data_IF_143379381662
#
_entry.id   IF_143379381662
#
_cell.length_a   1.000
_cell.length_b   1.000
_cell.length_c   1.000
_cell.angle_alpha   90.00
_cell.angle_beta   90.00
_cell.angle_gamma   90.00
#
_symmetry.space_group_name_H-M   'P 1'
#
loop_
_entity.id
_entity.type
_entity.pdbx_description
1 polymer ?
#
# COMPACT_ATOMS: atom_id res chain seq x y z
N UNK A 1 -20.20 -8.62 -23.42
CA UNK A 1 -19.77 -7.48 -23.41
C UNK A 1 -19.54 -7.66 -21.91
N UNK A 2 -17.84 -7.87 -21.79
CA UNK A 2 -17.45 -7.60 -20.50
C UNK A 2 -17.19 -6.19 -20.14
N UNK A 3 -18.23 -6.91 -18.65
CA UNK A 3 -18.18 -5.29 -17.59
C UNK A 3 -16.61 -4.82 -17.61
N UNK A 4 -16.22 -3.78 -17.79
CA UNK A 4 -14.99 -3.15 -17.18
C UNK A 4 -14.82 -3.18 -15.59
N UNK A 5 -13.62 -3.70 -15.84
CA UNK A 5 -13.17 -4.05 -13.85
C UNK A 5 -13.46 -2.98 -13.06
N UNK A 6 -13.72 -2.54 -11.50
CA UNK A 6 -14.59 -2.13 -11.50
C UNK A 6 -13.78 -2.42 -9.33
N UNK A 7 -12.56 -2.13 -9.35
CA UNK A 7 -11.88 -2.35 -8.14
C UNK A 7 -10.30 -1.71 -8.60
N UNK A 8 -9.45 -2.18 -7.66
CA UNK A 8 -7.99 -2.07 -7.53
C UNK A 8 -7.37 -2.78 -8.83
N UNK A 9 -6.16 -2.07 -9.11
CA UNK A 9 -5.18 -2.37 -10.32
C UNK A 9 -4.88 -4.01 -9.69
N UNK A 10 -5.08 -5.20 -10.44
CA UNK A 10 -4.87 -6.78 -10.14
C UNK A 10 -3.44 -6.82 -9.94
N UNK A 11 -2.46 -6.08 -10.46
CA UNK A 11 -1.09 -6.20 -10.22
C UNK A 11 -0.75 -5.87 -8.30
N UNK A 12 -1.79 -4.77 -8.21
CA UNK A 12 -1.21 -3.91 -6.67
C UNK A 12 -1.21 -4.96 -5.89
N UNK A 13 -0.14 -5.78 -5.60
CA UNK A 13 0.28 -6.77 -4.40
C UNK A 13 0.72 -5.95 -3.04
N UNK A 14 -0.11 -4.70 -2.66
CA UNK A 14 -0.07 -4.08 -1.32
C UNK A 14 -0.07 -5.30 -0.54
N UNK A 15 -0.74 -6.50 -0.34
CA UNK A 15 -0.48 -7.64 1.12
C UNK A 15 0.84 -8.31 1.13
N UNK A 16 2.02 -7.55 0.70
CA UNK A 16 3.14 -7.82 0.64
C UNK A 16 4.43 -7.38 1.79
N UNK A 17 3.49 -6.11 1.80
CA UNK A 17 4.52 -5.06 2.11
C UNK A 17 3.42 -5.17 3.93
N UNK A 18 2.35 -5.92 3.82
CA UNK A 18 1.95 -6.06 5.18
C UNK A 18 3.03 -6.87 5.92
N UNK A 19 2.83 -7.03 7.68
CA UNK A 19 3.80 -7.90 8.33
C UNK A 19 2.21 -9.09 8.70
N UNK A 20 2.84 -10.22 8.67
CA UNK A 20 2.12 -11.19 8.48
C UNK A 20 2.62 -12.38 9.95
N UNK A 21 3.24 -11.61 11.03
CA UNK A 21 3.74 -12.32 12.34
C UNK A 21 3.42 -11.22 13.41
N UNK A 22 2.70 -11.92 14.27
CA UNK A 22 1.32 -11.28 14.87
C UNK A 22 2.15 -10.22 16.32
N UNK A 23 3.06 -9.62 15.83
CA UNK A 23 3.92 -8.91 17.09
C UNK A 23 3.55 -7.41 17.63
N UNK A 24 3.03 -7.34 16.39
CA UNK A 24 3.07 -5.55 15.71
C UNK A 24 1.27 -5.65 14.33
N UNK A 25 -0.21 -6.14 15.33
CA UNK A 25 -1.21 -6.98 14.42
C UNK A 25 -1.79 -5.55 13.54
N UNK A 26 -1.40 -4.42 14.01
CA UNK A 26 -1.61 -3.24 13.13
C UNK A 26 -1.35 -3.12 11.85
N UNK A 27 0.07 -4.08 11.74
CA UNK A 27 0.97 -3.89 10.31
C UNK A 27 0.38 -5.02 9.28
N UNK A 28 -0.71 -5.71 9.53
CA UNK A 28 -1.25 -6.46 8.93
C UNK A 28 -2.52 -6.07 8.21
N UNK A 29 -2.71 -4.96 8.00
CA UNK A 29 -4.08 -4.15 7.15
C UNK A 29 -3.38 -3.58 6.35
N UNK A 30 -3.85 -3.52 5.33
CA UNK A 30 -3.75 -1.73 4.55
C UNK A 30 -4.88 -0.82 4.94
N UNK A 31 -4.68 0.37 5.69
CA UNK A 31 -5.00 1.32 6.15
C UNK A 31 -4.92 2.35 4.88
N UNK A 32 -6.39 2.76 4.84
CA UNK A 32 -6.80 3.80 4.03
C UNK A 32 -6.83 5.39 4.17
N UNK A 33 -6.05 6.52 3.77
CA UNK A 33 -6.78 7.82 4.39
C UNK A 33 -6.07 8.66 3.68
N UNK A 34 -6.84 9.46 3.62
CA UNK A 34 -6.34 10.73 2.91
C UNK A 34 -6.66 10.76 1.24
N UNK A 35 -7.78 9.74 1.01
CA UNK A 35 -7.36 9.07 -1.04
C UNK A 35 -6.57 8.56 -0.99
N UNK A 36 -5.74 7.89 -0.18
CA UNK A 36 -4.41 6.81 -0.15
C UNK A 36 -4.74 5.47 0.44
N UNK A 37 -4.09 4.65 -0.38
CA UNK A 37 -3.80 3.43 0.66
C UNK A 37 -2.32 3.09 1.28
N UNK A 38 -1.94 2.62 2.48
CA UNK A 38 -0.59 2.53 2.84
C UNK A 38 -0.58 1.07 3.90
N UNK A 39 0.45 0.57 3.20
CA UNK A 39 1.29 -0.80 4.22
C UNK A 39 2.42 -0.83 4.14
N UNK A 40 2.29 -1.78 6.07
CA UNK A 40 3.86 -1.29 6.31
C UNK A 40 4.21 -2.23 7.13
N UNK A 41 5.27 -3.40 6.83
CA UNK A 41 5.74 -4.05 7.54
C UNK A 41 6.85 -4.14 8.30
N UNK A 42 7.53 -2.98 9.27
CA UNK A 42 8.26 -2.32 9.79
C UNK A 42 9.55 -1.88 9.34
N UNK A 43 9.60 -2.54 7.80
CA UNK A 43 11.07 -2.64 7.36
C UNK A 43 10.76 -1.91 5.31
N UNK A 44 9.60 -2.25 5.04
CA UNK A 44 9.19 -1.48 3.67
C UNK A 44 7.88 -0.69 4.24
N UNK A 45 7.71 0.41 3.84
CA UNK A 45 6.80 1.42 3.72
C UNK A 45 6.06 1.14 2.24
N UNK A 46 4.70 1.48 2.00
CA UNK A 46 4.14 1.89 0.96
C UNK A 46 3.01 2.40 0.78
N UNK A 47 3.26 3.92 -0.41
CA UNK A 47 1.39 4.77 -0.24
C UNK A 47 0.92 4.59 -1.70
N UNK A 48 0.24 4.14 -1.87
CA UNK A 48 -0.66 4.47 -3.00
C UNK A 48 -1.47 5.31 -3.47
N UNK A 49 -1.72 5.72 -4.28
CA UNK A 49 -3.31 7.00 -4.09
C UNK A 49 -4.18 6.66 -5.00
N UNK A 50 -5.64 6.13 -4.22
CA UNK A 50 -6.69 5.73 -4.85
C UNK A 50 -7.15 5.72 -6.32
N UNK A 51 -6.80 7.11 -6.38
CA UNK A 51 -7.90 7.48 -7.81
C UNK A 51 -6.75 7.08 -9.00
N UNK A 52 -5.53 6.14 -8.83
CA UNK A 52 -4.70 6.34 -9.56
C UNK A 52 -4.78 4.68 -9.53
N UNK A 53 -4.58 3.97 -8.69
CA UNK A 53 -4.68 2.55 -8.28
C UNK A 53 -5.56 1.75 -8.71
N UNK A 54 -6.79 2.48 -8.97
CA UNK A 54 -8.30 1.89 -8.49
C UNK A 54 -9.22 2.50 -9.62
N UNK A 55 -10.39 1.81 -9.69
CA UNK A 55 -11.32 2.32 -10.66
C UNK A 55 -12.59 2.64 -10.23
N UNK A 56 -12.17 2.72 -8.56
CA UNK A 56 -13.35 3.40 -7.64
C UNK A 56 -13.81 5.06 -7.67
N UNK A 57 -14.68 5.23 -7.31
CA UNK A 57 -15.54 6.82 -7.76
C UNK A 57 -14.71 7.70 -6.35
N UNK A 58 -15.01 8.64 -6.50
CA UNK A 58 -14.87 9.82 -5.96
C UNK A 58 -15.68 9.80 -4.18
N UNK A 59 -16.89 8.61 -4.64
CA UNK A 59 -17.67 8.83 -3.09
C UNK A 59 -17.22 7.16 -2.62
N UNK A 60 -16.81 6.45 -3.29
CA UNK A 60 -16.23 4.95 -2.85
C UNK A 60 -14.89 5.48 -2.04
N UNK A 61 -14.14 6.23 -2.57
CA UNK A 61 -13.01 6.86 -2.32
C UNK A 61 -13.17 6.90 -0.61
N UNK A 62 -13.84 8.11 -0.59
CA UNK A 62 -14.36 8.85 0.82
C UNK A 62 -14.96 7.81 1.81
N UNK A 63 -15.70 6.77 1.24
CA UNK A 63 -16.11 5.63 2.30
C UNK A 63 -15.10 4.72 2.99
N UNK A 64 -13.78 4.89 2.13
CA UNK A 64 -12.57 4.27 2.63
C UNK A 64 -11.80 5.35 3.86
N UNK A 65 -12.36 6.67 3.70
CA UNK A 65 -11.20 7.25 4.71
C UNK A 65 -11.33 6.67 6.32
N UNK A 66 -9.85 5.88 6.90
CA UNK A 66 -9.72 6.01 8.26
C UNK A 66 -10.09 4.59 8.17
N UNK A 67 -10.30 3.43 7.16
CA UNK A 67 -11.20 2.52 7.52
C UNK A 67 -9.52 1.62 7.17
N UNK A 68 -9.69 0.12 7.35
CA UNK A 68 -8.59 -1.03 7.68
C UNK A 68 -9.34 -2.31 7.03
N UNK A 69 -8.43 -2.98 5.87
CA UNK A 69 -8.83 -4.32 5.33
C UNK A 69 -7.70 -5.15 5.64
N UNK A 70 -7.79 -6.37 5.97
CA UNK A 70 -7.28 -7.20 6.41
C UNK A 70 -6.15 -7.59 5.24
N UNK A 71 -4.88 -7.45 5.21
CA UNK A 71 -3.90 -8.29 4.71
C UNK A 71 -4.41 -9.50 3.10
N UNK A 72 -4.58 -10.64 4.04
CA UNK A 72 -5.14 -11.35 3.32
C UNK A 72 -6.58 -11.23 2.48
N UNK A 73 -7.56 -10.61 3.26
CA UNK A 73 -8.84 -10.07 2.30
C UNK A 73 -8.39 -9.10 1.77
N UNK A 74 -7.77 -8.20 1.83
CA UNK A 74 -7.15 -7.33 0.49
C UNK A 74 -6.65 -8.18 -0.88
N UNK A 75 -5.83 -9.62 -0.67
CA UNK A 75 -5.66 -10.30 -1.58
C UNK A 75 -6.55 -11.03 -2.39
N UNK A 76 -7.49 -11.35 -1.24
CA UNK A 76 -8.79 -11.88 -2.25
C UNK A 76 -9.25 -11.20 -2.79
N UNK A 77 -10.02 -9.73 -2.40
CA UNK A 77 -10.29 -8.48 -3.25
C UNK A 77 -10.01 -8.57 -4.81
N UNK A 78 -8.63 -8.89 -4.78
CA UNK A 78 -7.99 -8.40 -6.19
C UNK A 78 -8.77 -9.08 -7.21
N UNK A 79 -8.57 -10.56 -6.79
CA UNK A 79 -8.99 -11.65 -8.08
C UNK A 79 -11.08 -11.24 -8.43
N UNK A 80 -11.47 -10.66 -7.72
CA UNK A 80 -12.71 -10.20 -8.41
C UNK A 80 -12.62 -9.21 -8.97
N UNK A 81 -13.31 -9.32 -10.55
CA UNK A 81 -13.60 -7.82 -11.30
C UNK A 81 -14.68 -6.88 -11.23
N UNK A 82 -15.53 -7.17 -10.09
CA UNK A 82 -16.28 -6.29 -9.74
C UNK A 82 -16.65 -6.35 -8.22
N UNK A 83 -16.55 -5.02 -7.57
CA UNK A 83 -16.14 -4.38 -6.48
C UNK A 83 -16.82 -3.37 -5.93
N UNK A 84 -17.92 -3.36 -4.81
CA UNK A 84 -18.53 -2.35 -4.13
C UNK A 84 -18.02 -1.55 -3.34
N UNK A 85 -17.55 -0.32 -3.19
CA UNK A 85 -17.09 0.23 -1.33
C UNK A 85 -18.51 0.43 -0.56
N UNK A 86 -18.77 -0.29 0.84
CA UNK A 86 -20.28 -0.25 1.58
C UNK A 86 -19.65 0.08 2.61
N UNK A 87 -20.11 0.80 3.93
CA UNK A 87 -20.04 1.53 5.28
C UNK A 87 -19.49 0.04 5.94
N UNK A 88 -19.91 -1.14 5.37
CA UNK A 88 -19.61 -1.85 6.24
C UNK A 88 -18.13 -2.65 5.54
N UNK A 89 -17.59 -2.79 4.75
CA UNK A 89 -16.44 -3.24 3.85
C UNK A 89 -16.85 -3.01 2.36
N UNK A 90 -15.75 -4.10 1.54
CA UNK A 90 -16.38 -4.28 0.10
C UNK A 90 -16.90 -5.51 0.14
N UNK A 91 -17.88 -5.41 -1.19
CA UNK A 91 -18.87 -6.36 -1.34
C UNK A 91 -18.28 -6.81 -2.73
N UNK A 92 -17.88 -7.64 -3.01
CA UNK A 92 -17.73 -8.31 -4.34
C UNK A 92 -18.25 -9.19 -5.31
N UNK A 93 -19.04 -9.27 -6.12
CA UNK A 93 -19.37 -9.62 -6.85
C UNK A 93 -19.32 -10.56 -7.90
N UNK A 94 -19.82 -12.03 -8.23
CA UNK A 94 -19.78 -13.00 -8.59
C UNK A 94 -20.62 -13.01 -10.29
N UNK A 95 -20.03 -14.07 -10.72
CA UNK A 95 -20.27 -14.31 -11.81
C UNK A 95 -21.98 -14.39 -11.97
N UNK A 96 -22.63 -15.16 -10.61
CA UNK A 96 -24.06 -15.71 -10.68
C UNK A 96 -24.63 -14.81 -10.01
N UNK A 97 -24.06 -12.83 -9.45
CA UNK A 97 -24.81 -11.79 -8.94
C UNK A 97 -24.81 -12.37 -7.00
N UNK A 98 -24.02 -13.28 -7.11
CA UNK A 98 -23.99 -13.82 -5.11
C UNK A 98 -22.56 -12.95 -5.11
N UNK A 99 -22.76 -12.62 -3.40
CA UNK A 99 -21.57 -11.35 -2.89
C UNK A 99 -20.96 -12.29 -2.20
N UNK A 100 -20.06 -12.00 -1.90
CA UNK A 100 -18.89 -12.03 -0.81
C UNK A 100 -18.52 -10.64 -0.15
N UNK A 101 -18.61 -10.53 1.35
CA UNK A 101 -18.70 -9.36 2.14
C UNK A 101 -17.01 -9.53 2.61
N UNK A 102 -16.42 -8.96 2.46
CA UNK A 102 -15.00 -8.53 3.32
C UNK A 102 -15.22 -6.83 4.07
N UNK A 103 -15.52 -7.43 5.42
CA UNK A 103 -15.43 -6.64 6.08
C UNK A 103 -14.63 -5.67 6.62
N UNK A 104 -14.81 -4.17 6.65
CA UNK A 104 -13.62 -3.61 7.20
C UNK A 104 -13.21 -4.13 8.93
N UNK A 105 -11.74 -3.77 9.23
CA UNK A 105 -11.37 -3.68 10.49
C UNK A 105 -11.47 -3.05 11.26
N UNK A 106 -11.54 -3.31 12.41
CA UNK A 106 -11.38 -2.24 13.76
C UNK A 106 -10.37 -2.08 13.83
N UNK A 107 -8.78 -0.64 14.07
CA UNK A 107 -8.32 -1.08 14.75
C UNK A 107 -7.31 0.14 15.80
N UNK A 108 -7.22 -0.11 17.06
CA UNK A 108 -7.48 1.12 17.52
C UNK A 108 -5.94 2.15 17.65
N UNK A 109 -5.23 1.46 16.97
CA UNK A 109 -4.15 2.80 16.86
C UNK A 109 -2.74 2.22 15.62
N UNK A 110 -3.26 3.06 14.73
CA UNK A 110 -2.48 2.79 13.33
C UNK A 110 -1.10 3.86 13.07
N UNK A 111 0.06 4.36 13.11
CA UNK A 111 0.84 5.03 12.81
C UNK A 111 0.39 5.91 11.96
N UNK A 112 0.69 7.51 12.69
CA UNK A 112 0.77 8.47 11.25
C UNK A 112 1.74 8.55 10.03
N UNK A 113 0.95 7.55 8.94
CA UNK A 113 2.11 7.69 8.07
C UNK A 113 2.65 8.14 7.27
N UNK A 114 1.82 9.30 7.34
CA UNK A 114 2.17 11.13 5.82
C UNK A 114 3.24 11.74 6.89
N UNK A 115 3.28 11.63 8.27
CA UNK A 115 4.09 11.87 9.33
C UNK A 115 5.41 11.25 9.00
N UNK A 116 4.95 9.86 9.44
CA UNK A 116 6.73 8.90 9.16
C UNK A 116 7.16 9.14 7.07
N UNK A 117 6.17 9.18 6.29
CA UNK A 117 7.14 9.76 5.07
C UNK A 117 7.70 10.96 5.26
N UNK A 118 7.01 12.01 5.78
CA UNK A 118 7.48 13.32 5.95
C UNK A 118 9.16 13.53 5.93
N UNK A 119 9.53 12.88 7.13
CA UNK A 119 10.59 12.12 8.16
C UNK A 119 11.66 11.98 6.94
N UNK A 120 11.04 11.06 6.03
CA UNK A 120 12.12 10.34 5.05
C UNK A 120 12.38 10.98 3.88
N UNK A 121 11.04 12.24 3.78
CA UNK A 121 11.65 12.48 2.24
C UNK A 121 12.92 13.47 2.11
N UNK A 122 13.30 13.72 2.91
CA UNK A 122 14.55 14.40 3.50
C UNK A 122 15.92 14.12 3.12
N UNK A 123 16.52 14.69 1.82
CA UNK A 123 17.51 14.18 1.47
C UNK A 123 19.19 14.00 2.46
N UNK A 124 19.79 12.85 2.05
CA UNK A 124 21.24 12.88 2.75
C UNK A 124 21.76 13.88 2.46
N UNK A 125 22.87 14.27 3.42
CA UNK A 125 23.64 15.75 2.04
C UNK A 125 25.70 14.63 2.86
N UNK A 126 25.21 13.37 3.15
CA UNK A 126 26.48 12.63 3.54
C UNK A 126 26.62 11.75 2.38
N UNK A 127 28.25 11.71 2.01
CA UNK A 127 29.05 11.22 0.99
C UNK A 127 28.58 9.40 1.54
N UNK A 128 27.58 8.56 0.75
CA UNK A 128 27.74 7.20 1.14
C UNK A 128 28.50 6.60 -0.02
N UNK A 129 29.27 5.40 0.70
CA UNK A 129 29.72 4.98 -0.59
C UNK A 129 29.46 3.35 -0.93
N UNK A 130 28.55 2.75 -0.12
CA UNK A 130 28.17 1.48 0.49
C UNK A 130 27.15 1.99 1.30
N UNK A 131 25.55 0.47 0.83
CA UNK A 131 24.80 0.04 1.32
C UNK A 131 24.44 -1.25 1.61
N UNK A 132 23.63 -1.33 2.56
CA UNK A 132 23.34 -2.96 3.01
C UNK A 132 21.29 -2.88 3.13
N UNK A 133 20.94 -3.39 1.99
CA UNK A 133 19.59 -3.24 1.97
C UNK A 133 19.52 -5.78 1.72
N UNK A 134 18.06 -5.56 2.33
CA UNK A 134 17.39 -6.79 2.10
C UNK A 134 17.10 -6.84 0.50
N UNK A 135 17.15 -7.77 -0.65
CA UNK A 135 17.00 -7.57 -1.99
C UNK A 135 15.48 -8.09 -2.05
N UNK A 136 15.46 -8.89 -1.16
CA UNK A 136 13.73 -9.14 -1.04
C UNK A 136 12.80 -7.90 -0.71
N UNK A 137 13.19 -6.69 -0.14
CA UNK A 137 12.32 -5.71 0.13
C UNK A 137 12.38 -5.06 -1.27
N UNK A 138 13.33 -5.04 -2.27
CA UNK A 138 12.82 -4.50 -3.40
C UNK A 138 12.01 -5.31 -4.02
N UNK A 139 12.16 -6.36 -4.56
CA UNK A 139 10.82 -7.41 -4.84
C UNK A 139 9.79 -6.84 -4.42
N UNK A 140 9.56 -6.79 -3.16
CA UNK A 140 7.98 -6.65 -2.03
C UNK A 140 7.64 -4.78 -2.65
N UNK A 141 8.19 -4.17 -2.61
CA UNK A 141 8.26 -2.77 -3.26
C UNK A 141 7.61 -2.55 -4.37
N UNK A 142 8.31 -3.56 -5.59
CA UNK A 142 8.02 -3.49 -7.31
C UNK A 142 6.75 -3.71 -7.38
N UNK A 143 5.99 -4.73 -6.36
CA UNK A 143 4.95 -5.37 -6.78
C UNK A 143 3.42 -4.65 -5.58
N UNK A 144 3.95 -4.02 -4.66
CA UNK A 144 3.10 -3.58 -3.58
C UNK A 144 3.17 -1.75 -4.21
N UNK A 145 3.98 -0.82 -5.38
CA UNK A 145 3.90 -0.14 -5.79
C UNK A 145 3.24 0.13 -6.63
N UNK A 146 2.27 1.07 -7.14
CA UNK A 146 1.26 0.98 -8.83
C UNK A 146 2.71 1.71 -9.97
N UNK A 147 2.62 1.57 -10.76
CA UNK A 147 2.96 1.94 -12.04
C UNK A 147 4.26 1.84 -12.06
N UNK A 148 5.20 0.82 -10.89
CA UNK A 148 6.52 1.10 -10.55
C UNK A 148 7.69 0.23 -11.49
N UNK A 149 7.58 0.86 -13.11
CA UNK A 149 8.53 0.28 -13.96
C UNK A 149 10.01 0.88 -13.58
N UNK A 150 10.08 2.27 -13.43
CA UNK A 150 11.24 2.72 -13.27
C UNK A 150 10.67 3.04 -12.29
N UNK A 151 12.49 3.95 -11.68
CA UNK A 151 11.97 4.21 -9.81
C UNK A 151 13.59 5.18 -10.04
N UNK A 152 13.26 6.28 -9.28
CA UNK A 152 13.95 7.04 -8.61
C UNK A 152 14.14 6.36 -7.51
N UNK A 153 15.28 6.45 -6.62
CA UNK A 153 16.08 6.20 -5.50
C UNK A 153 16.59 6.98 -4.59
N UNK A 154 16.14 7.26 -3.45
CA UNK A 154 16.97 8.46 -2.87
C UNK A 154 17.56 7.89 -1.16
N UNK A 155 18.51 8.38 -0.76
CA UNK A 155 18.86 7.97 0.52
C UNK A 155 18.24 9.12 1.16
N UNK A 156 17.59 8.93 2.30
CA UNK A 156 16.90 10.06 3.14
C UNK A 156 18.46 10.09 4.32
N UNK A 157 18.03 11.29 4.86
CA UNK A 157 18.73 12.57 5.79
C UNK A 157 19.31 11.20 6.82
N UNK A 158 20.62 11.68 7.48
CA UNK A 158 21.27 9.80 8.08
C UNK A 158 21.12 8.47 7.81
N UNK A 159 21.53 8.73 6.46
CA UNK A 159 21.68 7.12 5.91
C UNK A 159 20.26 6.03 6.27
N UNK A 160 19.26 6.31 6.72
CA UNK A 160 18.53 5.71 7.69
C UNK A 160 17.71 4.58 6.88
N UNK A 161 17.18 5.44 5.32
CA UNK A 161 16.08 4.36 4.75
C UNK A 161 16.62 5.27 3.30
N UNK A 162 15.96 4.32 2.44
CA UNK A 162 15.87 4.37 0.60
C UNK A 162 14.33 4.69 0.44
N UNK A 163 14.07 6.19 0.41
CA UNK A 163 13.08 6.54 -0.56
C UNK A 163 13.06 5.78 -2.05
N UNK A 164 11.96 5.48 -2.42
CA UNK A 164 11.55 5.21 -3.67
C UNK A 164 10.26 5.56 -4.08
N UNK A 165 10.48 6.24 -5.52
CA UNK A 165 9.53 6.93 -6.26
C UNK A 165 9.14 6.70 -7.75
N UNK A 166 7.89 6.01 -8.10
CA UNK A 166 7.99 6.24 -9.85
C UNK A 166 7.70 7.30 -10.22
N UNK A 167 8.06 7.25 -11.43
CA UNK A 167 8.26 8.96 -12.46
C UNK A 167 6.85 9.18 -13.03
N UNK A 168 5.47 8.10 -12.87
CA UNK A 168 4.37 8.53 -13.52
C UNK A 168 2.80 8.51 -12.48
N UNK A 169 3.79 8.23 -10.91
CA UNK A 169 2.26 8.34 -9.82
C UNK A 169 2.77 8.73 -9.01
N UNK A 170 1.90 9.01 -8.32
CA UNK A 170 2.33 9.56 -6.93
C UNK A 170 2.66 8.42 -5.64
N UNK A 171 2.76 7.44 -6.35
CA UNK A 171 3.42 6.42 -5.11
C UNK A 171 4.61 6.47 -4.86
N UNK A 172 5.10 5.94 -3.24
CA UNK A 172 5.69 6.17 -2.81
C UNK A 172 5.90 4.86 -1.89
N UNK A 173 7.69 4.42 -1.90
CA UNK A 173 7.89 3.66 -1.27
C UNK A 173 8.99 4.01 -0.25
N UNK A 174 9.29 3.46 0.50
CA UNK A 174 10.32 3.58 1.99
C UNK A 174 10.58 1.70 2.50
N UNK A 175 12.10 2.07 2.02
CA UNK A 175 13.04 0.90 2.34
C UNK A 175 13.55 0.82 3.51
N UNK A 176 13.93 0.09 4.81
CA UNK A 176 14.46 0.68 6.02
C UNK A 176 16.18 -0.40 5.59
N UNK A 177 17.19 0.89 5.74
CA UNK A 177 18.61 0.31 5.83
C UNK A 177 19.04 -0.65 6.74
N UNK A 178 19.67 -1.70 6.45
CA UNK A 178 20.62 -2.40 7.76
C UNK A 178 21.54 -1.91 8.08
N UNK A 179 22.37 -1.12 9.23
CA UNK A 179 23.25 -1.11 9.72
C UNK A 179 24.43 -2.09 9.19
N UNK A 180 25.40 -1.09 9.03
CA UNK A 180 26.44 -1.75 8.20
C UNK A 180 27.88 -2.40 9.19
#
# INVERSE_FOLDING_TARGET
MMKRRHNFNRGLRMDLACDNYSFRPVFSYIHFKDGCAYACDTHILVKNKLSECSTFTDEEIEKLDGKFIGSKAYKSILSYDMVQVTDMGFECILFDNQKVIYPFSEVYKYPEMENVISEHLKESTEGITKLRIDPSFLSKIEKALFNFDDAYMQLSEGNKSLLVKSDDSDSIGIIMLKLI
#
